data_IF_390035731184
#
_entry.id   IF_390035731184
#
_cell.length_a   1.000
_cell.length_b   1.000
_cell.length_c   1.000
_cell.angle_alpha   90.00
_cell.angle_beta   90.00
_cell.angle_gamma   90.00
#
_symmetry.space_group_name_H-M   'P 1'
#
loop_
_entity.id
_entity.type
_entity.pdbx_description
1 polymer ?
#
# COMPACT_ATOMS: atom_id res chain seq x y z
N UNK A 1 22.96 8.25 11.63
CA UNK A 1 22.10 7.50 11.09
C UNK A 1 20.83 7.85 11.37
N UNK A 2 19.50 8.17 11.38
CA UNK A 2 18.47 8.82 11.58
C UNK A 2 17.78 7.16 12.78
N UNK A 3 17.09 7.96 13.83
CA UNK A 3 15.75 7.38 14.93
C UNK A 3 15.05 7.33 14.27
N UNK A 4 14.36 6.46 15.35
CA UNK A 4 13.00 6.10 14.99
C UNK A 4 11.63 8.03 15.76
N UNK A 5 12.25 8.62 16.21
CA UNK A 5 12.41 9.79 16.95
C UNK A 5 12.20 10.74 15.78
N UNK A 6 13.40 10.89 15.11
CA UNK A 6 13.17 11.74 14.35
C UNK A 6 12.26 11.91 13.11
N UNK A 7 11.72 11.09 12.85
CA UNK A 7 10.39 10.61 12.18
C UNK A 7 8.88 11.25 12.78
N UNK A 8 9.20 11.65 14.02
CA UNK A 8 7.91 11.99 14.34
C UNK A 8 7.87 13.50 14.74
N UNK A 9 6.18 14.12 14.45
CA UNK A 9 6.07 15.24 14.50
C UNK A 9 5.87 15.72 15.88
N UNK A 10 5.16 16.80 16.35
CA UNK A 10 5.73 17.26 17.35
C UNK A 10 3.52 17.27 17.85
N UNK A 11 2.86 16.34 16.78
CA UNK A 11 1.38 16.04 16.86
C UNK A 11 1.72 14.59 17.06
N UNK A 12 0.49 14.19 18.11
CA UNK A 12 0.33 12.83 18.42
C UNK A 12 -0.51 12.08 17.61
N UNK A 13 -0.26 10.89 17.34
CA UNK A 13 -1.57 10.06 16.21
C UNK A 13 -2.83 10.18 17.22
N UNK A 14 -3.74 10.77 16.63
CA UNK A 14 -5.61 10.61 16.89
C UNK A 14 -6.16 9.76 17.00
N UNK A 15 -5.62 8.71 16.27
CA UNK A 15 -5.88 7.11 16.48
C UNK A 15 -7.10 6.86 17.31
N UNK A 16 -7.57 6.08 17.46
CA UNK A 16 -8.10 5.03 18.29
C UNK A 16 -7.65 4.65 19.43
N UNK A 17 -7.84 3.99 20.81
CA UNK A 17 -6.70 3.28 21.59
C UNK A 17 -7.00 2.48 21.40
N UNK A 18 -6.32 1.62 20.39
CA UNK A 18 -5.93 -0.02 20.44
C UNK A 18 -5.88 -0.04 18.55
N UNK A 19 -6.07 0.97 18.25
CA UNK A 19 -6.25 0.75 16.61
C UNK A 19 -4.74 0.24 15.53
N UNK A 20 -4.88 -0.37 14.87
CA UNK A 20 -3.90 -1.53 14.03
C UNK A 20 -2.97 -0.01 13.15
N UNK A 21 -3.57 1.54 13.25
CA UNK A 21 -2.77 2.16 12.37
C UNK A 21 -1.27 1.99 13.59
N UNK A 22 -1.46 2.34 14.58
CA UNK A 22 -0.41 2.21 15.35
C UNK A 22 0.53 1.50 15.07
N UNK A 23 0.22 0.09 14.85
CA UNK A 23 1.50 -1.04 14.47
C UNK A 23 2.25 -0.57 13.02
N UNK A 24 1.47 0.01 11.85
CA UNK A 24 1.55 0.64 10.55
C UNK A 24 2.69 1.44 10.64
N UNK A 25 2.41 2.83 11.62
CA UNK A 25 3.68 3.71 11.48
C UNK A 25 4.41 3.36 12.73
N UNK A 26 4.32 2.41 13.19
CA UNK A 26 5.86 2.07 13.89
C UNK A 26 6.51 1.08 13.17
N UNK A 27 6.34 0.09 12.32
CA UNK A 27 7.04 -0.46 11.01
C UNK A 27 7.61 0.47 10.06
N UNK A 28 6.61 1.40 9.72
CA UNK A 28 7.07 2.56 8.73
C UNK A 28 8.24 3.46 9.18
N UNK A 29 8.15 3.65 10.31
CA UNK A 29 9.18 4.50 11.02
C UNK A 29 10.30 3.41 11.27
N UNK A 30 10.48 2.31 11.64
CA UNK A 30 11.66 0.92 11.65
C UNK A 30 12.17 1.22 10.17
N UNK A 31 11.34 0.94 9.04
CA UNK A 31 11.88 0.44 7.76
C UNK A 31 12.40 1.54 7.14
N UNK A 32 12.43 3.24 7.66
CA UNK A 32 12.95 3.98 7.20
C UNK A 32 14.63 4.03 7.49
N UNK A 33 14.26 3.92 9.44
CA UNK A 33 15.56 4.11 10.11
C UNK A 33 16.80 3.03 9.39
N UNK A 34 16.01 1.37 9.48
CA UNK A 34 16.93 0.37 8.89
C UNK A 34 17.47 0.56 7.39
N UNK A 35 16.74 1.41 6.60
CA UNK A 35 17.28 2.03 4.97
C UNK A 35 17.98 3.22 5.28
N UNK A 36 18.23 3.63 6.59
CA UNK A 36 19.64 4.86 6.46
C UNK A 36 18.96 6.16 5.80
N UNK A 37 17.47 6.12 5.93
CA UNK A 37 16.87 7.16 5.33
C UNK A 37 16.80 8.57 6.61
N UNK A 38 16.99 9.64 5.67
CA UNK A 38 16.45 10.77 6.57
C UNK A 38 15.30 11.54 6.16
N UNK A 39 14.75 11.88 7.27
CA UNK A 39 13.30 12.74 7.03
C UNK A 39 13.19 13.43 5.74
N UNK A 40 14.19 13.81 5.45
CA UNK A 40 13.93 15.41 4.00
C UNK A 40 14.72 14.54 2.86
N UNK A 41 14.81 12.84 2.96
CA UNK A 41 15.05 12.39 1.71
C UNK A 41 13.87 11.53 1.74
N UNK A 42 12.81 11.11 2.36
CA UNK A 42 11.84 10.09 2.17
C UNK A 42 10.27 11.09 1.52
N UNK A 43 9.67 10.70 0.69
CA UNK A 43 8.42 11.23 0.26
C UNK A 43 7.29 10.30 0.55
N UNK A 44 6.49 10.58 1.47
CA UNK A 44 4.88 9.82 1.49
C UNK A 44 3.55 10.52 1.31
N UNK A 45 3.08 10.04 0.02
CA UNK A 45 1.50 10.72 0.14
C UNK A 45 0.79 9.98 0.19
N UNK A 46 -0.12 10.88 0.74
CA UNK A 46 -1.61 10.05 1.87
C UNK A 46 -2.55 10.55 1.00
N UNK A 47 -3.75 9.02 1.08
CA UNK A 47 -5.00 9.69 0.70
C UNK A 47 -5.76 10.12 2.16
N UNK A 48 -6.98 9.89 1.45
CA UNK A 48 -8.01 10.29 2.91
C UNK A 48 -8.42 9.08 3.15
N UNK A 49 -8.40 9.00 5.06
CA UNK A 49 -8.69 8.15 6.04
C UNK A 49 -8.00 8.72 7.16
N UNK A 50 -8.64 7.48 8.16
CA UNK A 50 -7.82 7.33 9.06
C UNK A 50 -6.36 7.12 9.01
N UNK A 51 -6.12 6.14 7.87
CA UNK A 51 -5.22 5.88 7.32
C UNK A 51 -3.73 7.42 6.90
N UNK A 52 -4.78 8.20 5.90
CA UNK A 52 -4.38 9.19 5.59
C UNK A 52 -3.80 10.32 6.49
N UNK A 53 -4.49 10.39 7.50
CA UNK A 53 -4.75 10.87 8.98
C UNK A 53 -3.02 11.10 9.47
N UNK A 54 -1.99 9.83 9.15
CA UNK A 54 -0.85 9.63 9.43
C UNK A 54 0.24 11.12 8.77
N UNK A 55 -0.08 11.81 7.69
CA UNK A 55 0.31 13.16 7.46
C UNK A 55 0.39 13.88 8.40
N UNK A 56 -0.09 14.17 9.70
CA UNK A 56 0.23 15.37 10.28
C UNK A 56 0.99 14.36 11.09
N UNK A 57 1.60 13.43 11.34
CA UNK A 57 2.08 13.07 12.87
C UNK A 57 3.48 12.18 12.16
N UNK A 58 3.85 11.71 10.82
CA UNK A 58 5.03 11.53 10.43
C UNK A 58 5.85 12.91 9.70
N UNK A 59 6.94 12.69 10.08
CA UNK A 59 7.92 13.68 9.75
C UNK A 59 8.87 13.27 8.58
N UNK A 60 8.59 13.64 7.58
CA UNK A 60 9.07 13.18 6.12
C UNK A 60 8.12 14.79 4.90
N UNK A 61 8.83 14.35 3.93
CA UNK A 61 8.04 15.11 2.97
C UNK A 61 7.01 14.60 2.58
N UNK A 62 5.49 14.95 3.85
CA UNK A 62 4.21 14.58 2.81
C UNK A 62 3.11 15.20 1.77
N UNK A 63 3.10 14.79 1.25
CA UNK A 63 1.84 15.18 0.27
C UNK A 63 0.48 14.21 1.09
N UNK A 64 -0.60 15.43 1.07
CA UNK A 64 -1.82 14.54 1.64
C UNK A 64 -2.69 15.18 0.63
N UNK A 65 -2.94 14.29 -0.14
CA UNK A 65 -4.17 14.33 -1.55
C UNK A 65 -5.17 14.22 -1.48
N UNK A 66 -6.03 13.96 -2.31
CA UNK A 66 -7.47 14.31 -2.29
C UNK A 66 -7.77 12.24 -2.11
N UNK A 67 -8.90 12.06 -2.20
CA UNK A 67 -9.54 10.46 -1.91
C UNK A 67 -9.13 9.51 -2.76
N UNK A 68 -8.70 8.61 -3.04
CA UNK A 68 -8.27 7.48 -3.96
C UNK A 68 -7.13 8.23 -4.99
N UNK A 69 -6.25 9.39 -4.66
CA UNK A 69 -5.74 10.18 -5.60
C UNK A 69 -3.81 9.88 -4.74
N UNK A 70 -3.64 9.23 -3.89
CA UNK A 70 -2.31 8.88 -3.30
C UNK A 70 -0.95 8.54 -4.13
N UNK A 71 -1.89 7.62 -4.99
CA UNK A 71 -1.46 6.73 -6.71
C UNK A 71 -0.94 7.54 -7.46
N UNK A 72 -2.01 8.35 -8.06
CA UNK A 72 -1.21 9.45 -9.26
C UNK A 72 -0.64 10.56 -8.98
N UNK A 73 -0.65 11.16 -7.32
CA UNK A 73 0.15 12.13 -7.05
C UNK A 73 1.47 11.24 -6.85
N UNK A 74 2.14 10.15 -6.16
CA UNK A 74 3.27 9.76 -6.20
C UNK A 74 3.68 9.55 -7.43
N UNK A 75 2.63 9.17 -8.47
CA UNK A 75 3.39 8.59 -9.88
C UNK A 75 3.99 9.84 -10.44
N UNK A 76 3.63 11.33 -9.70
CA UNK A 76 4.03 12.29 -10.91
C UNK A 76 5.40 12.50 -10.04
N UNK A 77 5.54 12.57 -8.65
CA UNK A 77 6.55 12.33 -8.20
C UNK A 77 7.23 11.67 -8.49
N UNK A 78 7.16 10.82 -8.71
CA UNK A 78 8.71 9.42 -8.93
C UNK A 78 8.59 9.79 -10.20
N UNK A 79 8.25 10.28 -11.41
CA UNK A 79 8.35 10.61 -12.50
C UNK A 79 9.27 11.92 -12.46
N UNK A 80 8.68 12.86 -11.90
CA UNK A 80 9.82 14.01 -11.39
C UNK A 80 10.93 13.81 -11.05
N UNK A 81 11.32 12.78 -9.94
CA UNK A 81 12.61 12.34 -9.48
C UNK A 81 12.56 11.31 -9.32
N UNK A 82 13.28 10.23 -10.27
CA UNK A 82 12.81 9.06 -9.93
C UNK A 82 14.08 8.46 -9.29
N UNK A 83 15.03 9.30 -8.55
CA UNK A 83 16.07 8.99 -7.55
C UNK A 83 15.12 9.19 -6.36
N UNK A 84 14.20 9.41 -6.45
CA UNK A 84 13.25 9.93 -4.98
C UNK A 84 12.55 8.06 -4.20
N UNK A 85 12.73 7.80 -3.02
CA UNK A 85 12.02 6.90 -2.19
C UNK A 85 10.88 7.66 -2.27
N UNK A 86 9.68 6.46 -2.40
CA UNK A 86 8.45 7.31 -2.75
C UNK A 86 7.54 6.27 -2.10
N UNK A 87 6.43 6.54 -0.67
CA UNK A 87 5.78 5.78 -0.41
C UNK A 87 4.23 6.27 -0.48
N UNK A 88 2.93 5.55 -0.99
CA UNK A 88 2.10 5.97 -0.64
C UNK A 88 1.42 5.36 0.34
N UNK A 89 0.38 5.86 0.99
CA UNK A 89 -0.64 5.23 1.93
C UNK A 89 -1.54 5.62 1.53
N UNK A 90 -2.74 4.74 2.02
CA UNK A 90 -4.06 4.68 1.71
C UNK A 90 -4.62 3.55 2.60
N UNK A 91 -6.25 4.06 2.87
CA UNK A 91 -6.96 3.12 3.69
C UNK A 91 -7.73 1.94 1.89
N UNK A 92 -7.89 0.50 2.88
CA UNK A 92 -8.84 0.01 1.28
C UNK A 92 -9.92 0.86 0.75
N UNK A 93 -10.88 1.40 1.37
CA UNK A 93 -11.61 2.15 0.70
C UNK A 93 -11.13 3.18 -0.23
N UNK A 94 -9.81 3.81 0.42
CA UNK A 94 -9.27 4.58 -0.59
C UNK A 94 -8.74 4.16 -1.51
N UNK A 95 -7.92 3.13 -1.61
CA UNK A 95 -7.19 2.47 -2.42
C UNK A 95 -8.09 1.40 -3.30
N UNK A 96 -8.84 0.76 -2.82
CA UNK A 96 -9.62 -0.38 -3.46
C UNK A 96 -10.51 0.07 -3.41
N UNK A 97 -11.57 1.28 -3.41
CA UNK A 97 -12.53 2.00 -3.72
C UNK A 97 -12.46 2.50 -4.83
N UNK A 98 -12.65 3.94 -4.15
CA UNK A 98 -12.43 4.98 -5.21
C UNK A 98 -11.02 5.56 -5.71
N UNK A 99 -9.60 4.70 -5.38
CA UNK A 99 -8.68 4.65 -6.27
C UNK A 99 -8.14 3.67 -7.33
N UNK A 100 -8.97 2.95 -7.59
CA UNK A 100 -8.74 1.36 -7.87
C UNK A 100 -8.57 1.66 -9.23
N UNK A 101 -9.08 2.54 -9.88
CA UNK A 101 -8.75 2.78 -11.40
C UNK A 101 -7.49 3.49 -11.56
N UNK A 102 -6.90 4.06 -10.74
CA UNK A 102 -5.52 4.43 -10.65
C UNK A 102 -4.47 3.53 -10.01
N UNK A 103 -4.99 2.57 -9.11
CA UNK A 103 -3.83 1.51 -8.79
C UNK A 103 -3.84 0.52 -9.86
N UNK A 104 -5.10 -0.43 -10.36
CA UNK A 104 -4.42 -0.96 -11.42
C UNK A 104 -3.34 -0.36 -12.31
N UNK A 105 -3.75 0.66 -13.06
CA UNK A 105 -2.93 0.99 -13.95
C UNK A 105 -1.38 1.63 -13.83
N UNK A 106 -1.21 1.38 -12.38
CA UNK A 106 0.04 1.92 -11.16
C UNK A 106 0.77 0.61 -11.62
N UNK A 107 0.07 -0.23 -11.39
CA UNK A 107 0.82 -1.57 -10.95
C UNK A 107 1.22 -2.02 -12.66
N UNK A 108 0.34 -2.13 -13.62
CA UNK A 108 0.48 -2.36 -15.15
C UNK A 108 1.54 -1.65 -15.91
N UNK A 109 1.51 -0.39 -15.48
CA UNK A 109 3.19 0.32 -15.59
C UNK A 109 4.11 -0.37 -14.96
N UNK A 110 4.22 -0.27 -14.05
CA UNK A 110 5.41 -0.79 -13.22
C UNK A 110 5.88 0.12 -12.39
N UNK A 111 5.27 1.34 -11.81
CA UNK A 111 6.03 2.60 -11.36
C UNK A 111 6.81 1.94 -10.16
N UNK A 112 7.78 2.63 -10.00
CA UNK A 112 8.64 2.22 -9.08
C UNK A 112 8.41 2.98 -7.63
N UNK A 113 6.94 2.58 -6.90
CA UNK A 113 6.58 3.19 -5.98
C UNK A 113 6.03 2.17 -4.83
N UNK A 114 6.34 1.95 -3.14
CA UNK A 114 5.59 1.08 -2.37
C UNK A 114 4.55 1.34 -2.22
N UNK A 115 3.22 1.28 -2.42
CA UNK A 115 2.12 1.39 -1.85
C UNK A 115 1.73 0.16 -0.34
N UNK A 116 1.36 1.20 0.54
CA UNK A 116 0.89 0.57 1.99
C UNK A 116 -0.53 1.00 2.27
N UNK A 117 -0.98 0.12 2.28
CA UNK A 117 -2.66 -0.44 2.28
C UNK A 117 -2.92 -0.71 3.73
N UNK A 118 -3.68 0.24 4.25
CA UNK A 118 -4.34 0.02 5.43
C UNK A 118 -5.98 -0.90 4.92
N UNK A 119 -6.14 -1.99 5.53
CA UNK A 119 -6.55 -2.74 5.04
C UNK A 119 -7.89 -3.38 6.70
N UNK A 120 -8.05 -2.52 7.02
CA UNK A 120 -9.24 -2.59 8.05
C UNK A 120 -10.85 -2.85 7.63
N UNK A 121 -11.55 -3.03 6.43
CA UNK A 121 -12.58 -3.61 5.99
C UNK A 121 -13.54 -3.03 6.17
N UNK A 122 -13.27 -1.55 6.72
CA UNK A 122 -14.41 -0.28 7.22
C UNK A 122 -13.92 0.71 6.65
N UNK A 123 -15.12 1.69 6.29
CA UNK A 123 -14.65 3.23 6.45
C UNK A 123 -14.71 3.67 8.11
N UNK A 124 -13.27 3.75 8.66
CA UNK A 124 -13.42 4.15 9.61
C UNK A 124 -13.88 5.32 9.79
N UNK A 125 -13.24 6.58 9.72
CA UNK A 125 -12.76 8.40 9.47
C UNK A 125 -14.63 8.58 8.92
N UNK A 126 -15.20 8.09 8.08
CA UNK A 126 -16.68 8.35 8.13
C UNK A 126 -17.90 7.86 8.48
N UNK A 127 -17.35 6.56 9.88
CA UNK A 127 -18.13 6.47 11.00
C UNK A 127 -18.62 4.81 10.89
N UNK A 128 -17.81 4.06 10.18
CA UNK A 128 -17.98 2.53 9.72
C UNK A 128 -19.69 2.25 8.78
N UNK A 129 -19.13 2.28 7.58
CA UNK A 129 -19.36 1.94 6.09
C UNK A 129 -18.45 0.89 5.62
N UNK A 130 -19.31 -0.05 5.05
CA UNK A 130 -18.81 -1.20 4.13
C UNK A 130 -17.73 -0.86 3.56
N UNK A 131 -16.30 -1.37 3.37
CA UNK A 131 -15.64 -1.30 2.57
C UNK A 131 -15.60 -1.99 1.10
N UNK A 132 -14.25 -2.07 0.16
CA UNK A 132 -14.70 -2.94 -1.00
C UNK A 132 -14.21 -4.42 -0.35
N UNK A 133 -13.60 -4.31 0.86
CA UNK A 133 -12.88 -5.21 1.44
C UNK A 133 -13.68 -6.22 2.89
N UNK A 134 -14.57 -5.72 3.07
CA UNK A 134 -15.39 -5.75 3.85
C UNK A 134 -15.85 -7.46 3.10
N UNK A 135 -16.43 -8.01 4.86
CA UNK A 135 -17.00 -9.75 4.54
C UNK A 135 -18.37 -9.43 4.46
N UNK A 136 -18.65 -10.32 3.33
CA UNK A 136 -20.21 -10.66 2.66
C UNK A 136 -20.71 -10.44 3.95
N UNK A 137 -22.45 -9.80 3.69
CA UNK A 137 -22.88 -10.02 4.89
C UNK A 137 -22.64 -9.42 6.25
N UNK A 138 -21.53 -8.73 6.47
CA UNK A 138 -20.92 -8.08 7.27
C UNK A 138 -22.01 -6.71 7.38
N UNK A 139 -22.93 -6.55 8.77
CA UNK A 139 -23.85 -5.57 9.15
C UNK A 139 -22.86 -4.57 9.31
N UNK A 140 -23.08 -3.33 8.57
CA UNK A 140 -22.70 -1.74 9.22
C UNK A 140 -23.73 -0.75 9.15
N UNK A 141 -23.23 0.63 9.31
CA UNK A 141 -24.39 1.80 9.42
C UNK A 141 -25.09 1.85 8.29
N UNK A 142 -24.36 1.43 7.48
CA UNK A 142 -24.88 2.01 5.51
C UNK A 142 -24.95 0.54 4.50
N UNK A 143 -24.82 -0.13 5.78
CA UNK A 143 -25.74 -2.37 5.42
C UNK A 143 -25.97 -2.53 6.16
N UNK A 144 -27.35 -1.98 6.84
CA UNK A 144 -28.33 -2.41 8.27
C UNK A 144 -28.76 -3.67 8.09
N UNK A 145 -29.16 -4.51 6.77
CA UNK A 145 -29.07 -5.51 6.48
C UNK A 145 -27.98 -6.63 6.13
N UNK A 146 -26.50 -5.92 6.17
CA UNK A 146 -25.53 -6.91 5.61
C UNK A 146 -24.85 -6.62 4.35
N UNK A 147 -23.73 -6.18 3.75
CA UNK A 147 -23.09 -6.21 2.70
C UNK A 147 -23.48 -7.38 1.84
N UNK A 148 -23.95 -7.17 0.52
CA UNK A 148 -24.58 -7.72 -0.04
C UNK A 148 -23.41 -8.32 -1.41
N UNK A 149 -22.08 -7.84 -1.30
CA UNK A 149 -21.41 -7.42 -2.62
C UNK A 149 -20.31 -8.12 -2.27
N UNK A 150 -19.56 -9.13 -2.82
CA UNK A 150 -18.66 -9.62 -2.56
C UNK A 150 -16.96 -9.35 -2.24
N UNK A 151 -16.16 -9.13 -1.18
CA UNK A 151 -15.36 -8.36 -1.05
C UNK A 151 -14.28 -8.97 -2.38
N UNK A 152 -13.24 -8.02 -2.88
CA UNK A 152 -12.49 -8.16 -3.15
C UNK A 152 -11.21 -9.00 -2.93
N UNK A 153 -10.32 -9.59 -3.12
CA UNK A 153 -8.92 -10.06 -3.04
C UNK A 153 -7.76 -8.88 -3.31
N UNK A 154 -7.04 -8.03 -2.62
CA UNK A 154 -6.46 -7.77 -3.13
C UNK A 154 -4.90 -8.29 -3.50
N UNK A 155 -4.34 -9.48 -2.76
CA UNK A 155 -3.05 -9.66 -3.33
C UNK A 155 -3.73 -10.09 -4.87
N UNK A 156 -4.41 -11.31 -4.99
CA UNK A 156 -5.22 -12.00 -6.35
C UNK A 156 -4.99 -10.63 -7.25
N UNK A 157 -5.93 -9.68 -7.15
CA UNK A 157 -6.10 -8.45 -7.87
C UNK A 157 -4.65 -8.18 -8.39
N UNK A 158 -3.40 -7.38 -7.31
CA UNK A 158 -2.11 -7.21 -7.72
C UNK A 158 -1.76 -8.33 -8.66
N UNK A 159 -1.70 -9.65 -8.37
CA UNK A 159 -1.06 -10.55 -8.96
C UNK A 159 -1.58 -10.49 -10.36
N UNK A 160 -3.07 -10.45 -10.30
CA UNK A 160 -3.75 -10.33 -11.81
C UNK A 160 -3.43 -9.62 -12.75
N UNK A 161 -3.16 -7.79 -12.35
CA UNK A 161 -3.04 -6.89 -12.86
C UNK A 161 -1.99 -6.79 -12.96
N UNK A 162 -0.77 -7.25 -12.87
CA UNK A 162 0.76 -7.46 -13.02
C UNK A 162 1.96 -6.07 -12.00
N UNK A 163 1.08 -6.33 -10.57
CA UNK A 163 2.13 -5.38 -9.44
C UNK A 163 3.65 -6.84 -9.80
N UNK A 164 4.72 -6.04 -9.42
CA UNK A 164 5.71 -6.52 -9.55
C UNK A 164 6.44 -7.00 -8.16
N UNK A 165 6.18 -6.66 -6.85
CA UNK A 165 5.90 -6.94 -5.59
C UNK A 165 5.08 -7.16 -4.93
N UNK A 166 4.44 -8.05 -4.61
CA UNK A 166 2.85 -8.28 -3.63
C UNK A 166 2.89 -8.97 -2.26
N UNK A 167 2.59 -8.31 -1.04
CA UNK A 167 3.08 -9.01 0.24
C UNK A 167 1.57 -8.46 1.05
N UNK A 168 1.82 -9.38 1.97
CA UNK A 168 0.17 -9.15 2.69
C UNK A 168 1.12 -9.23 4.45
N UNK A 169 0.33 -7.85 5.20
CA UNK A 169 1.43 -7.92 6.63
C UNK A 169 0.16 -7.73 7.36
N UNK A 170 0.39 -8.00 8.65
CA UNK A 170 -0.22 -7.99 9.97
C UNK A 170 0.06 -6.91 10.57
N UNK A 171 -0.90 -5.62 11.04
CA UNK A 171 -0.31 -4.57 11.74
C UNK A 171 0.38 -4.95 13.35
N UNK A 172 -0.49 -6.52 14.11
CA UNK A 172 0.20 -6.77 15.07
C UNK A 172 1.56 -7.25 14.97
N UNK A 173 1.66 -8.00 14.12
CA UNK A 173 3.44 -8.06 13.49
C UNK A 173 4.27 -7.70 12.85
N UNK A 174 4.89 -5.94 13.51
CA UNK A 174 5.69 -4.99 13.14
C UNK A 174 7.05 -5.83 12.24
N UNK A 175 7.72 -6.42 12.84
CA UNK A 175 8.69 -7.20 12.67
C UNK A 175 8.36 -7.43 11.11
N UNK A 176 7.55 -8.27 11.17
CA UNK A 176 7.45 -8.83 9.35
C UNK A 176 7.14 -7.67 8.57
N UNK A 177 6.44 -6.55 9.30
CA UNK A 177 5.43 -5.90 8.28
C UNK A 177 6.80 -5.22 8.20
N UNK A 178 7.83 -4.13 8.98
CA UNK A 178 8.73 -3.65 8.56
C UNK A 178 9.99 -4.20 7.71
N UNK A 179 9.77 -5.38 7.37
CA UNK A 179 10.26 -6.17 7.05
C UNK A 179 9.92 -6.71 5.10
N UNK A 180 8.83 -6.56 5.21
CA UNK A 180 7.94 -6.51 4.39
C UNK A 180 8.25 -4.80 3.61
N UNK A 181 7.87 -3.85 4.19
CA UNK A 181 7.99 -2.60 3.70
C UNK A 181 9.12 -2.22 3.49
N UNK A 182 10.49 -2.82 3.76
CA UNK A 182 12.00 -2.83 3.42
C UNK A 182 11.97 -3.06 2.12
N UNK A 183 11.76 -4.31 2.02
CA UNK A 183 11.43 -5.13 0.83
C UNK A 183 10.63 -4.25 -0.55
N UNK A 184 9.41 -3.82 -0.41
CA UNK A 184 8.92 -3.05 -0.94
C UNK A 184 9.43 -1.43 -1.77
N UNK A 185 10.35 -1.16 -0.39
CA UNK A 185 10.78 -0.12 -0.93
C UNK A 185 12.25 -0.25 -1.69
N UNK A 186 12.76 -1.76 -1.55
CA UNK A 186 14.43 -1.76 -2.20
C UNK A 186 13.94 -2.15 -3.89
N UNK A 187 12.33 -2.87 -3.79
CA UNK A 187 12.07 -3.50 -5.12
C UNK A 187 11.85 -2.23 -6.19
N UNK A 188 12.49 -2.56 -7.01
CA UNK A 188 12.39 -1.74 -8.45
C UNK A 188 11.20 -2.15 -9.41
N UNK A 189 10.46 -1.43 -9.06
CA UNK A 189 9.11 -1.34 -9.33
C UNK A 189 7.95 -1.08 -8.40
N UNK A 190 6.42 -1.43 -9.03
CA UNK A 190 5.37 -1.66 -8.02
C UNK A 190 5.21 -2.47 -7.20
N UNK A 191 5.35 -1.61 -6.07
CA UNK A 191 5.01 -3.03 -4.52
C UNK A 191 4.11 -2.82 -4.25
N UNK A 192 3.11 -3.73 -3.97
CA UNK A 192 1.72 -3.44 -3.04
C UNK A 192 1.93 -4.01 -1.73
N UNK A 193 1.92 -3.63 -0.50
CA UNK A 193 1.98 -4.39 0.86
C UNK A 193 0.47 -3.95 1.57
N UNK A 194 -0.32 -4.96 1.37
CA UNK A 194 -1.72 -5.09 1.89
C UNK A 194 -1.89 -5.41 3.47
N UNK A 195 -1.98 -4.44 4.27
CA UNK A 195 -1.88 -4.69 5.61
C UNK A 195 -3.06 -5.17 6.41
N UNK A 196 -3.64 -5.87 7.05
CA UNK A 196 -4.33 -6.25 7.55
C UNK A 196 -4.74 -5.37 9.27
N UNK A 197 -5.24 -4.77 9.38
CA UNK A 197 -5.36 -3.96 10.53
C UNK A 197 -6.76 -3.43 10.93
N UNK A 198 -7.08 -3.88 12.55
CA UNK A 198 -7.92 -4.15 12.65
C UNK A 198 -8.66 -2.59 13.14
N UNK A 199 -9.62 -2.26 13.18
CA UNK A 199 -10.34 -0.90 13.39
C UNK A 199 -11.47 -1.60 14.77
N UNK A 200 -10.68 -0.74 16.01
CA UNK A 200 -11.45 -1.10 17.29
C UNK A 200 -13.00 -0.54 17.05
N UNK A 201 -13.01 0.49 17.03
CA UNK A 201 -14.44 1.48 17.10
C UNK A 201 -15.46 0.62 16.20
N UNK A 202 -15.50 0.23 14.79
CA UNK A 202 -15.98 0.07 14.19
C UNK A 202 -16.04 -1.49 13.32
N UNK A 203 -15.13 -2.06 13.23
CA UNK A 203 -15.13 -3.82 12.89
C UNK A 203 -14.53 -4.60 14.06
N UNK A 204 -15.92 -5.22 14.52
CA UNK A 204 -15.95 -6.16 15.62
C UNK A 204 -15.49 -7.38 15.21
N UNK A 205 -15.09 -7.40 13.72
CA UNK A 205 -15.33 -9.23 13.35
C UNK A 205 -13.80 -9.57 13.23
N UNK A 206 -13.10 -8.40 12.35
CA UNK A 206 -11.90 -8.94 11.93
C UNK A 206 -10.77 -8.03 13.36
N UNK A 207 -10.72 -8.71 14.62
CA UNK A 207 -10.19 -7.76 15.52
C UNK A 207 -9.02 -8.76 15.56
N UNK A 208 -7.72 -8.00 16.41
CA UNK A 208 -6.33 -8.68 16.59
C UNK A 208 -6.66 -10.30 16.68
N UNK A 209 -7.50 -10.48 18.13
CA UNK A 209 -7.83 -11.94 18.24
C UNK A 209 -7.86 -12.80 17.34
N UNK A 210 -8.79 -12.24 16.70
CA UNK A 210 -9.23 -13.23 15.22
C UNK A 210 -8.28 -13.48 14.32
N UNK A 211 -7.51 -12.56 13.81
CA UNK A 211 -6.49 -13.09 13.22
C UNK A 211 -5.81 -13.55 13.72
N UNK A 212 -5.09 -13.58 14.82
CA UNK A 212 -4.09 -14.19 15.52
C UNK A 212 -4.04 -15.84 15.55
N UNK A 213 -5.44 -16.05 15.30
CA UNK A 213 -5.91 -17.39 15.29
C UNK A 213 -6.24 -18.25 13.62
N UNK A 214 -6.09 -17.44 13.13
CA UNK A 214 -5.67 -17.71 11.86
C UNK A 214 -4.20 -17.19 10.68
N UNK A 215 -3.75 -16.44 11.22
CA UNK A 215 -2.37 -16.11 10.51
C UNK A 215 -1.46 -17.19 10.13
N UNK A 216 -0.72 -17.14 9.33
CA UNK A 216 0.47 -18.18 9.14
C UNK A 216 1.65 -17.40 8.22
N UNK A 217 2.79 -17.78 8.22
CA UNK A 217 3.64 -17.09 7.39
C UNK A 217 4.25 -17.75 6.12
N UNK A 218 4.00 -16.98 5.15
CA UNK A 218 4.40 -18.32 3.92
C UNK A 218 6.03 -18.89 4.10
N UNK A 219 6.84 -17.88 3.99
CA UNK A 219 8.32 -18.02 4.36
C UNK A 219 8.76 -19.56 4.46
N UNK A 220 8.10 -19.24 5.76
CA UNK A 220 8.15 -20.79 6.70
C UNK A 220 7.22 -22.18 6.47
N UNK A 221 6.60 -21.99 5.38
CA UNK A 221 6.14 -23.00 4.53
C UNK A 221 6.77 -23.36 3.29
N UNK A 222 8.00 -22.70 3.03
CA UNK A 222 8.15 -23.17 1.76
C UNK A 222 8.20 -22.73 0.40
N UNK A 223 7.07 -21.28 0.31
CA UNK A 223 6.73 -20.58 -0.38
C UNK A 223 7.58 -19.62 -1.58
N UNK A 224 7.66 -20.10 -2.89
CA UNK A 224 8.46 -18.93 -3.85
C UNK A 224 7.34 -18.07 -3.97
N UNK A 225 7.98 -17.16 -3.91
CA UNK A 225 7.70 -16.11 -4.38
C UNK A 225 7.94 -15.59 -5.86
N UNK A 226 8.60 -16.29 -6.85
CA UNK A 226 8.83 -16.48 -8.09
C UNK A 226 7.84 -16.96 -8.90
N UNK A 227 6.90 -17.79 -8.25
CA UNK A 227 6.37 -18.90 -8.89
C UNK A 227 4.53 -17.90 -8.32
N UNK A 228 4.31 -17.39 -9.85
CA UNK A 228 3.09 -16.62 -9.96
C UNK A 228 1.76 -17.37 -9.57
N UNK A 229 1.45 -18.51 -9.82
CA UNK A 229 0.10 -19.24 -9.71
C UNK A 229 0.65 -19.61 -8.67
N UNK A 230 1.58 -19.86 -8.01
CA UNK A 230 0.88 -20.74 -6.21
C UNK A 230 1.41 -19.01 -5.49
N UNK A 231 1.12 -18.27 -5.99
CA UNK A 231 1.21 -16.84 -5.23
C UNK A 231 -0.05 -16.54 -5.59
N UNK A 232 -0.77 -16.60 -6.42
CA UNK A 232 -2.11 -16.80 -6.56
C UNK A 232 -2.91 -17.60 -5.49
N UNK A 233 -2.27 -18.80 -5.60
CA UNK A 233 -3.38 -19.77 -4.57
C UNK A 233 -3.14 -19.59 -3.37
N UNK A 234 -1.97 -19.55 -3.04
CA UNK A 234 -2.10 -18.65 -1.61
C UNK A 234 -2.74 -17.52 -1.28
N UNK A 235 -2.94 -16.48 -1.74
CA UNK A 235 -4.03 -15.43 -1.74
C UNK A 235 -5.10 -15.66 -1.77
N UNK A 236 -6.07 -16.90 -2.90
CA UNK A 236 -6.74 -17.18 -2.27
C UNK A 236 -7.23 -18.24 -1.28
N UNK A 237 -6.33 -18.22 0.12
CA UNK A 237 -6.53 -19.36 1.01
C UNK A 237 -7.38 -18.24 2.16
N UNK A 238 -7.59 -17.22 1.77
CA UNK A 238 -8.41 -16.29 2.69
C UNK A 238 -9.58 -16.41 2.34
N UNK A 239 -10.60 -17.07 2.54
CA UNK A 239 -12.18 -17.31 2.18
C UNK A 239 -12.62 -16.13 1.94
N UNK A 240 -12.24 -14.62 1.93
CA UNK A 240 -13.33 -13.53 2.05
C UNK A 240 -14.43 -13.98 1.43
N UNK A 241 -14.96 -15.09 0.62
CA UNK A 241 -16.07 -15.29 -0.51
C UNK A 241 -17.12 -16.46 -0.06
N UNK A 242 -16.83 -17.42 0.96
CA UNK A 242 -17.69 -18.22 1.17
C UNK A 242 -17.99 -18.60 2.61
N UNK A 243 -19.31 -18.85 2.87
CA UNK A 243 -19.43 -18.85 4.52
C UNK A 243 -18.77 -20.18 4.78
N UNK A 244 -18.01 -19.93 6.03
CA UNK A 244 -17.07 -20.56 6.73
C UNK A 244 -17.57 -21.88 6.64
N UNK A 245 -16.83 -22.53 6.21
CA UNK A 245 -17.03 -23.91 6.97
C UNK A 245 -16.78 -24.36 8.47
N UNK A 246 -17.73 -24.44 9.31
CA UNK A 246 -17.55 -24.14 10.51
C UNK A 246 -16.65 -25.88 10.79
N UNK A 247 -15.99 -26.13 10.14
CA UNK A 247 -14.80 -27.50 10.54
C UNK A 247 -13.88 -26.71 9.72
N UNK A 248 -13.93 -25.91 9.31
CA UNK A 248 -12.50 -24.95 8.52
C UNK A 248 -11.96 -23.73 9.40
N UNK A 249 -10.60 -23.74 10.07
CA UNK A 249 -10.23 -22.83 10.49
C UNK A 249 -9.35 -22.56 8.91
N UNK A 250 -9.81 -21.21 8.83
CA UNK A 250 -9.50 -20.26 8.30
C UNK A 250 -8.04 -20.15 7.79
N UNK A 251 -7.01 -20.19 7.11
CA UNK A 251 -5.28 -19.78 6.76
C UNK A 251 -5.31 -18.96 6.42
N UNK A 252 -4.87 -17.39 6.66
CA UNK A 252 -4.49 -16.28 6.29
C UNK A 252 -3.08 -16.04 6.04
N UNK A 253 -2.49 -16.24 4.57
CA UNK A 253 -1.57 -16.12 4.61
C UNK A 253 -0.64 -14.77 4.83
N UNK A 254 0.38 -14.50 5.54
CA UNK A 254 1.39 -13.56 5.22
C UNK A 254 2.65 -13.23 4.81
N UNK A 255 3.37 -12.61 4.55
CA UNK A 255 4.41 -12.31 4.03
C UNK A 255 4.33 -11.76 2.75
N UNK A 256 5.60 -12.20 1.79
CA UNK A 256 5.61 -12.08 0.37
C UNK A 256 5.28 -13.10 -0.64
N UNK A 257 4.22 -12.74 -0.88
CA UNK A 257 3.46 -13.65 -1.93
C UNK A 257 3.77 -13.96 -3.39
N UNK A 258 4.49 -12.31 -3.79
CA UNK A 258 5.07 -12.34 -5.69
C UNK A 258 6.04 -11.46 -5.97
N UNK A 259 7.19 -12.08 -6.22
CA UNK A 259 8.09 -11.26 -6.40
C UNK A 259 9.01 -11.30 -8.06
N UNK A 260 8.87 -10.45 -9.15
CA UNK A 260 9.45 -10.55 -10.41
C UNK A 260 10.19 -8.98 -10.35
N UNK A 261 11.33 -9.44 -11.19
CA UNK A 261 12.23 -8.26 -11.90
C UNK A 261 12.05 -8.05 -13.03
N UNK A 262 11.38 -6.80 -13.74
CA UNK A 262 11.05 -5.94 -14.84
C UNK A 262 11.15 -5.09 -15.12
N UNK A 263 11.39 -4.11 -15.96
CA UNK A 263 11.71 -2.89 -16.27
C UNK A 263 10.81 -2.03 -15.78
N UNK A 264 11.01 -0.91 -15.06
CA UNK A 264 10.14 0.32 -14.62
C UNK A 264 9.20 1.15 -15.85
N UNK A 265 8.46 1.78 -15.38
CA UNK A 265 8.27 2.65 -15.92
C UNK A 265 9.08 3.99 -16.65
N UNK A 266 10.23 4.08 -15.66
CA UNK A 266 11.02 5.10 -15.97
C UNK A 266 12.20 4.67 -16.37
N UNK A 267 12.38 3.55 -16.73
CA UNK A 267 13.34 3.05 -17.16
C UNK A 267 13.52 2.94 -18.87
N UNK A 268 11.84 2.78 -19.31
CA UNK A 268 11.21 2.54 -20.63
C UNK A 268 10.70 3.58 -21.19
N UNK A 269 10.89 5.35 -20.35
CA UNK A 269 11.08 6.56 -20.88
C UNK A 269 12.52 6.95 -21.34
N UNK A 270 13.14 7.54 -22.64
CA UNK A 270 14.02 7.98 -23.12
C UNK A 270 14.56 9.28 -22.63
N UNK A 271 13.44 10.00 -22.34
CA UNK A 271 13.35 11.55 -21.58
C UNK A 271 13.99 11.21 -20.77
N UNK A 272 13.92 10.73 -19.34
CA UNK A 272 14.37 10.06 -18.14
C UNK A 272 15.61 9.41 -18.17
N UNK A 273 16.63 8.98 -19.30
CA UNK A 273 17.39 8.31 -19.02
C UNK A 273 18.84 8.54 -18.60
N UNK A 274 19.21 9.69 -18.55
CA UNK A 274 20.34 10.47 -18.45
C UNK A 274 19.91 11.15 -16.87
N UNK A 275 19.26 11.84 -16.67
CA UNK A 275 18.85 12.71 -15.69
C UNK A 275 17.31 12.44 -15.14
N UNK A 276 16.99 12.74 -14.08
CA UNK A 276 15.69 13.59 -13.75
C UNK A 276 14.97 14.69 -13.96
N UNK A 277 13.33 14.31 -14.31
CA UNK A 277 13.00 15.80 -14.48
C UNK A 277 13.35 16.89 -13.92
N UNK A 278 13.61 16.99 -12.72
CA UNK A 278 13.86 17.84 -11.67
C UNK A 278 15.40 18.59 -11.64
N UNK A 279 16.26 17.91 -12.71
CA UNK A 279 17.31 18.19 -12.86
C UNK A 279 17.83 18.85 -14.09
N UNK A 280 17.03 19.15 -14.94
CA UNK A 280 16.40 19.58 -16.30
C UNK A 280 16.48 20.74 -16.30
N UNK A 281 17.19 21.51 -16.97
CA UNK A 281 16.57 22.91 -17.34
C UNK A 281 15.78 23.25 -18.66
N UNK A 282 15.50 24.08 -18.69
CA UNK A 282 14.11 24.10 -19.75
C UNK A 282 15.11 25.64 -20.30
N UNK A 283 16.19 26.28 -20.07
CA UNK A 283 16.81 27.59 -20.81
C UNK A 283 17.44 27.19 -22.25
N UNK A 284 17.71 26.09 -22.19
CA UNK A 284 18.14 25.90 -23.95
C UNK A 284 17.28 24.63 -24.55
N UNK A 285 16.18 24.91 -24.64
CA UNK A 285 14.96 24.07 -25.16
C UNK A 285 14.98 24.95 -26.58
N UNK A 286 15.55 24.70 -27.48
CA UNK A 286 15.05 25.45 -28.82
C UNK A 286 14.43 24.80 -29.85
N UNK A 287 13.04 25.62 -30.21
CA UNK A 287 11.88 24.63 -30.80
C UNK A 287 11.55 25.16 -32.03
N UNK A 288 12.86 26.50 -32.27
CA UNK A 288 12.32 26.84 -33.35
C UNK A 288 13.04 25.98 -35.09
N UNK A 289 13.81 25.04 -34.66
CA UNK A 289 14.27 24.28 -36.16
C UNK A 289 13.05 23.43 -36.25
N UNK A 290 12.49 22.78 -34.88
CA UNK A 290 11.16 21.90 -35.36
C UNK A 290 10.13 22.60 -36.13
N UNK A 291 9.68 24.05 -35.52
CA UNK A 291 8.44 24.71 -35.72
C UNK A 291 8.82 25.18 -37.45
N UNK A 292 10.07 25.19 -37.86
CA UNK A 292 10.56 25.38 -39.72
C UNK A 292 10.09 24.40 -39.88
N UNK A 293 10.84 22.66 -39.52
CA UNK A 293 10.53 21.46 -40.25
C UNK A 293 8.68 21.37 -40.53
N UNK A 294 7.60 22.05 -39.80
CA UNK A 294 6.18 21.58 -39.70
C UNK A 294 5.57 22.96 -40.49
N UNK A 295 6.08 23.86 -40.75
CA UNK A 295 5.44 25.01 -41.52
C UNK A 295 6.04 24.64 -43.00
#
# INVERSE_FOLDING_TARGET
MSTVKDFETSQFPTWCPGCGDFGIWTALKNAFVEQGLLPHQTCVVFGIGCSGNMASFLNVYGFHGLHGRSIPVATGIKLANHKLPVVAIGGDGDGYGIGLGHLIHAMRRNVDITYVVHNNQIYGLTKGQTSPTSEHGLVTKSTPFGAIEMPIDPIALAIDVGATYVARGFSGNAKQLTELIIGGMKHKGFALIDVMQPCVTYNHLNTFHWFYQRLYELDKEGHDPADKAKAWARAMEWPTQLKVDENRVDRIPTGLFYQESRATYTDELPQLSDQALVEQTLGNIQIEPLMKKIS
#
